data_IF_667099670320
#
_entry.id   IF_667099670320
#
_cell.length_a   1.000
_cell.length_b   1.000
_cell.length_c   1.000
_cell.angle_alpha   90.00
_cell.angle_beta   90.00
_cell.angle_gamma   90.00
#
_symmetry.space_group_name_H-M   'P 1'
#
loop_
_entity.id
_entity.type
_entity.pdbx_description
1 polymer ?
#
# COMPACT_ATOMS: atom_id res chain seq x y z
N UNK A 1 8.95 -9.08 -28.30
CA UNK A 1 7.91 -10.05 -27.43
C UNK A 1 7.74 -9.86 -26.61
N UNK A 2 7.02 -10.61 -25.81
CA UNK A 2 6.37 -11.14 -24.08
C UNK A 2 6.84 -12.69 -24.78
N UNK A 3 7.34 -13.35 -23.74
CA UNK A 3 7.58 -14.87 -23.65
C UNK A 3 6.59 -15.28 -22.92
N UNK A 4 5.21 -16.29 -22.87
CA UNK A 4 4.11 -16.26 -21.86
C UNK A 4 4.67 -17.90 -21.38
N UNK A 5 5.16 -17.91 -20.35
CA UNK A 5 5.28 -19.20 -19.61
C UNK A 5 4.02 -19.70 -18.70
N UNK A 6 3.25 -20.96 -18.99
CA UNK A 6 2.46 -21.66 -17.98
C UNK A 6 3.06 -22.20 -17.03
N UNK A 7 2.50 -22.31 -16.06
CA UNK A 7 2.70 -23.17 -15.02
C UNK A 7 1.65 -24.21 -15.20
N UNK A 8 2.04 -25.52 -15.02
CA UNK A 8 1.16 -26.55 -15.03
C UNK A 8 0.08 -26.22 -13.66
N UNK A 9 -0.99 -27.02 -13.76
CA UNK A 9 -2.12 -26.82 -13.04
C UNK A 9 -1.40 -27.92 -11.52
N UNK A 10 -2.06 -27.50 -10.25
CA UNK A 10 -1.52 -28.68 -8.93
C UNK A 10 0.28 -28.45 -8.88
N UNK A 11 0.72 -27.61 -9.69
CA UNK A 11 2.57 -27.48 -9.20
C UNK A 11 2.62 -26.31 -8.23
N UNK A 12 2.44 -26.02 -7.31
CA UNK A 12 2.55 -24.55 -6.43
C UNK A 12 3.78 -24.35 -6.58
N UNK A 13 5.09 -25.18 -6.68
CA UNK A 13 6.86 -25.54 -6.61
C UNK A 13 7.01 -24.29 -7.96
N UNK A 14 6.47 -24.44 -8.68
CA UNK A 14 6.76 -23.12 -9.94
C UNK A 14 6.21 -21.77 -9.94
N UNK A 15 5.10 -21.30 -9.21
CA UNK A 15 4.57 -20.31 -8.79
C UNK A 15 5.39 -19.59 -7.36
N UNK A 16 5.69 -20.54 -6.52
CA UNK A 16 5.54 -20.23 -5.13
C UNK A 16 6.25 -19.33 -5.07
N UNK A 17 6.94 -18.65 -5.50
CA UNK A 17 7.87 -16.72 -5.41
C UNK A 17 6.42 -15.88 -5.43
N UNK A 18 5.34 -16.47 -6.33
CA UNK A 18 4.30 -15.14 -6.43
C UNK A 18 3.03 -15.35 -5.46
N UNK A 19 3.01 -17.21 -4.72
CA UNK A 19 1.71 -17.37 -4.40
C UNK A 19 2.46 -17.12 -2.63
N UNK A 20 3.98 -16.94 -2.62
CA UNK A 20 4.45 -16.42 -1.39
C UNK A 20 3.94 -14.50 -0.85
N UNK A 21 4.15 -14.08 -2.25
CA UNK A 21 4.14 -12.66 -2.08
C UNK A 21 3.04 -12.12 -1.95
N UNK A 22 1.74 -12.71 -2.75
CA UNK A 22 0.13 -13.07 -2.66
C UNK A 22 -0.40 -12.87 -1.12
N UNK A 23 -0.05 -14.10 -0.21
CA UNK A 23 0.13 -14.15 0.97
C UNK A 23 0.62 -13.09 1.79
N UNK A 24 1.45 -13.01 1.44
CA UNK A 24 2.67 -11.54 2.37
C UNK A 24 1.73 -10.22 2.55
N UNK A 25 1.43 -9.92 1.20
CA UNK A 25 0.56 -8.70 0.66
C UNK A 25 -0.88 -8.60 1.73
N UNK A 26 -1.50 -9.91 1.41
CA UNK A 26 -3.24 -10.05 1.98
C UNK A 26 -2.73 -9.95 3.49
N UNK A 27 -2.01 -10.93 4.46
CA UNK A 27 -1.46 -10.38 5.92
C UNK A 27 -1.53 -9.50 6.40
N UNK A 28 -0.54 -8.61 5.50
CA UNK A 28 -0.21 -7.14 5.30
C UNK A 28 -1.66 -5.85 5.85
N UNK A 29 -2.40 -6.00 3.99
CA UNK A 29 -3.20 -5.76 4.52
C UNK A 29 -4.83 -6.03 5.58
N UNK A 30 -5.08 -7.15 6.18
CA UNK A 30 -5.35 -7.41 7.06
C UNK A 30 -5.11 -6.66 8.47
N UNK A 31 -4.10 -6.64 8.49
CA UNK A 31 -3.36 -6.08 9.37
C UNK A 31 -3.25 -4.83 9.75
N UNK A 32 -3.33 -3.69 8.65
CA UNK A 32 -4.03 -2.51 8.63
C UNK A 32 -4.95 -2.17 8.94
N UNK A 33 -5.98 -3.14 8.34
CA UNK A 33 -7.33 -3.00 8.20
C UNK A 33 -7.81 -2.86 9.53
N UNK A 34 -7.56 -4.46 10.47
CA UNK A 34 -7.76 -4.29 12.09
C UNK A 34 -7.19 -3.02 12.65
N UNK A 35 -6.15 -2.97 12.41
CA UNK A 35 -5.87 -1.93 13.32
C UNK A 35 -6.44 -0.60 12.88
N UNK A 36 -6.70 0.06 11.67
CA UNK A 36 -7.34 0.84 11.13
C UNK A 36 -9.31 1.30 11.86
N UNK A 37 -9.28 -0.07 11.99
CA UNK A 37 -10.92 -0.13 12.33
C UNK A 37 -11.89 -0.06 11.58
N UNK A 38 -11.44 -0.17 9.91
CA UNK A 38 -11.81 0.01 8.39
C UNK A 38 -12.59 -1.20 7.61
N UNK A 39 -13.64 -0.92 7.07
CA UNK A 39 -14.32 -2.36 6.04
C UNK A 39 -13.89 -2.88 5.25
N UNK A 40 -14.29 -4.41 5.28
CA UNK A 40 -13.65 -4.74 4.43
C UNK A 40 -13.95 -4.39 2.85
N UNK A 41 -14.90 -3.05 2.50
CA UNK A 41 -15.13 -3.19 1.24
C UNK A 41 -13.78 -2.13 0.91
N UNK A 42 -12.71 -1.95 1.73
CA UNK A 42 -11.32 -1.18 1.76
C UNK A 42 -10.31 -2.30 1.45
N UNK A 43 -10.92 -3.09 1.00
CA UNK A 43 -9.64 -4.10 1.00
C UNK A 43 -8.54 -4.24 -0.14
N UNK A 44 -9.04 -3.61 -1.24
CA UNK A 44 -8.88 -3.51 -2.40
C UNK A 44 -7.35 -2.21 -2.30
N UNK A 45 -7.87 -1.05 -1.75
CA UNK A 45 -7.16 0.41 -0.72
C UNK A 45 -6.27 -0.24 0.11
N UNK A 46 -6.23 -1.56 0.68
CA UNK A 46 -5.70 -1.73 1.85
C UNK A 46 -4.28 -2.43 1.15
N UNK A 47 -4.29 -3.41 -0.10
CA UNK A 47 -3.66 -4.35 -0.72
C UNK A 47 -3.10 -3.42 -1.58
N UNK A 48 -3.61 -2.65 -1.91
CA UNK A 48 -2.61 -1.73 -2.64
C UNK A 48 -1.38 -0.75 -1.59
N UNK A 49 -2.13 -0.56 -0.59
CA UNK A 49 -1.20 0.32 0.38
C UNK A 49 -0.20 -0.56 0.82
N UNK A 50 -0.50 -1.62 0.77
CA UNK A 50 0.57 -2.92 1.52
C UNK A 50 1.32 -3.07 0.36
N UNK A 51 1.07 -2.89 -0.55
CA UNK A 51 2.03 -3.10 -2.42
C UNK A 51 3.34 -2.15 -1.96
N UNK A 52 2.54 -0.83 -2.15
CA UNK A 52 3.54 0.11 -2.26
C UNK A 52 4.22 0.20 -0.96
N UNK A 53 4.05 -0.31 -0.13
CA UNK A 53 5.05 -0.35 1.38
C UNK A 53 5.99 -1.51 1.02
N UNK A 54 5.66 -2.39 0.95
CA UNK A 54 6.28 -3.61 0.40
C UNK A 54 7.35 -2.94 -0.32
N UNK A 55 7.58 -2.51 -1.68
CA UNK A 55 8.50 -2.22 -2.45
C UNK A 55 8.94 -1.49 -1.77
N UNK A 56 8.55 -0.53 -1.36
CA UNK A 56 9.54 0.69 -0.12
C UNK A 56 10.08 -0.14 1.24
N UNK A 57 10.24 -0.89 1.45
CA UNK A 57 10.75 -1.68 2.35
C UNK A 57 12.09 -2.42 1.84
N UNK A 58 13.08 -2.10 2.86
CA UNK A 58 14.30 -3.15 2.48
C UNK A 58 14.11 -4.26 2.17
N UNK A 59 15.20 -5.25 1.40
CA UNK A 59 14.70 -6.27 1.56
C UNK A 59 15.76 -7.13 1.80
N UNK A 60 16.18 -8.01 2.54
CA UNK A 60 17.34 -9.32 2.26
C UNK A 60 18.03 -9.70 1.26
N UNK A 61 16.92 -10.19 0.21
CA UNK A 61 17.43 -10.48 -0.93
C UNK A 61 18.38 -9.27 -1.86
N UNK A 62 18.00 -8.22 -1.81
CA UNK A 62 18.82 -6.79 -2.32
C UNK A 62 19.25 -6.29 -1.29
N UNK A 63 20.27 -6.85 -0.15
CA UNK A 63 21.38 -6.25 0.39
C UNK A 63 21.07 -5.52 1.22
N UNK A 64 19.17 -5.22 1.66
CA UNK A 64 19.44 -3.72 2.02
C UNK A 64 18.80 -2.37 1.58
N UNK A 65 18.90 -2.98 0.21
CA UNK A 65 18.21 -1.74 -1.07
C UNK A 65 16.69 -2.20 -1.39
N UNK A 66 15.97 -1.18 -1.39
CA UNK A 66 14.20 -1.25 -1.49
C UNK A 66 14.12 -1.69 -2.97
N UNK A 67 13.40 -2.40 -3.15
CA UNK A 67 12.50 -3.23 -4.65
C UNK A 67 12.28 -1.31 -5.63
N UNK A 68 11.75 -0.70 -5.12
CA UNK A 68 11.88 0.20 -5.87
C UNK A 68 13.06 1.26 -6.01
N UNK A 69 13.83 0.98 -5.80
CA UNK A 69 15.12 1.61 -5.88
C UNK A 69 16.33 0.38 -6.71
N UNK A 70 15.93 -0.53 -6.59
CA UNK A 70 16.64 -1.62 -7.69
C UNK A 70 16.06 -0.76 -8.66
N UNK A 71 14.67 -1.41 -8.79
CA UNK A 71 14.40 -0.97 -10.26
C UNK A 71 14.41 0.09 -10.91
N UNK A 72 14.28 1.39 -10.33
CA UNK A 72 13.89 2.99 -10.20
C UNK A 72 15.20 3.54 -10.41
N UNK A 73 16.56 3.05 -10.17
CA UNK A 73 17.59 3.41 -9.67
C UNK A 73 17.72 4.41 -8.95
N UNK A 74 16.31 4.82 -7.85
CA UNK A 74 16.05 6.19 -7.35
C UNK A 74 15.79 5.95 -5.62
N UNK A 75 16.51 6.11 -5.23
CA UNK A 75 15.98 5.96 -3.71
C UNK A 75 14.45 6.79 -3.19
N UNK A 76 13.79 6.13 -2.92
CA UNK A 76 12.36 6.50 -1.90
C UNK A 76 12.12 7.61 -1.04
N UNK A 77 11.71 8.22 -1.35
CA UNK A 77 11.88 9.50 -0.32
C UNK A 77 10.68 8.62 0.70
N UNK A 78 10.83 8.89 2.07
CA UNK A 78 9.88 7.75 3.30
C UNK A 78 9.67 8.95 4.13
N UNK A 79 9.47 10.24 4.26
CA UNK A 79 9.27 11.17 5.42
C UNK A 79 7.61 11.35 5.10
N UNK A 80 7.26 11.28 3.88
CA UNK A 80 5.76 11.44 4.03
C UNK A 80 4.60 10.80 4.47
N UNK A 81 5.32 9.55 4.81
CA UNK A 81 4.31 8.20 5.49
C UNK A 81 3.84 8.25 6.90
N UNK A 82 2.73 8.26 6.35
CA UNK A 82 1.45 8.04 7.69
C UNK A 82 0.59 7.12 8.28
N UNK A 83 0.39 6.43 9.10
CA UNK A 83 -0.31 5.14 9.42
C UNK A 83 -1.42 5.12 8.52
N UNK A 84 -2.11 3.44 7.62
CA UNK A 84 -2.76 3.88 7.57
C UNK A 84 -3.90 3.49 8.33
N UNK A 85 -5.05 4.56 8.18
CA UNK A 85 -6.20 4.23 8.88
C UNK A 85 -5.94 6.34 9.72
N UNK A 86 -4.86 6.70 9.73
CA UNK A 86 -4.66 7.78 10.25
C UNK A 86 -6.17 8.96 10.11
N UNK A 87 -6.64 9.97 10.87
CA UNK A 87 -7.04 11.36 10.81
C UNK A 87 -6.88 11.92 9.71
N UNK A 88 -7.62 12.32 8.61
CA UNK A 88 -7.04 13.38 7.22
C UNK A 88 -7.90 14.18 7.57
N UNK A 89 -8.24 15.46 7.36
CA UNK A 89 -8.90 16.75 7.17
C UNK A 89 -8.88 17.07 5.63
N UNK A 90 -10.04 17.21 5.14
CA UNK A 90 -9.63 17.47 3.68
C UNK A 90 -10.01 18.74 3.32
N UNK A 91 -9.19 20.22 3.00
CA UNK A 91 -9.68 21.67 3.29
C UNK A 91 -10.57 21.80 1.99
N UNK A 92 -11.86 22.10 2.58
CA UNK A 92 -12.70 22.85 1.60
C UNK A 92 -12.15 24.29 1.13
N UNK A 93 -11.69 24.09 -0.26
CA UNK A 93 -11.48 25.40 -0.70
C UNK A 93 -12.23 26.28 -2.04
N UNK A 94 -13.54 25.64 -2.00
CA UNK A 94 -14.67 26.08 -2.29
C UNK A 94 -15.34 27.11 -2.12
N UNK A 95 -16.08 26.99 -0.64
CA UNK A 95 -16.82 27.54 -0.18
C UNK A 95 -15.88 28.83 1.08
N UNK A 96 -15.81 29.99 0.91
CA UNK A 96 -15.69 30.85 2.23
C UNK A 96 -16.76 30.66 3.24
N UNK A 97 -16.61 29.76 3.93
CA UNK A 97 -17.18 29.25 5.44
C UNK A 97 -16.79 30.53 6.45
N UNK A 98 -17.58 30.92 7.25
CA UNK A 98 -17.20 32.34 7.85
C UNK A 98 -15.80 32.09 8.49
N UNK A 99 -15.14 32.85 9.55
CA UNK A 99 -14.01 32.93 10.20
C UNK A 99 -13.87 31.81 10.85
N UNK A 100 -15.32 31.88 11.82
CA UNK A 100 -15.34 30.45 12.61
C UNK A 100 -15.61 28.89 12.20
N UNK A 101 -15.62 29.18 11.27
CA UNK A 101 -16.82 27.84 10.37
C UNK A 101 -15.81 26.97 10.42
N UNK A 102 -15.75 25.58 10.37
CA UNK A 102 -14.66 24.68 9.87
C UNK A 102 -14.66 24.64 8.51
N UNK A 103 -13.38 24.48 8.67
CA UNK A 103 -12.61 24.95 6.83
C UNK A 103 -12.16 23.15 6.05
N UNK A 104 -12.70 22.23 6.70
CA UNK A 104 -12.51 20.82 6.38
C UNK A 104 -13.07 19.89 6.73
N UNK A 105 -13.17 18.93 6.20
CA UNK A 105 -14.37 17.58 6.52
C UNK A 105 -13.05 16.46 7.01
N UNK A 106 -13.41 15.79 7.64
CA UNK A 106 -12.86 14.79 8.53
C UNK A 106 -12.98 13.58 7.79
N UNK A 107 -11.70 12.55 7.47
CA UNK A 107 -11.67 11.76 6.41
C UNK A 107 -10.32 10.69 7.25
N UNK A 108 -10.14 9.22 6.23
CA UNK A 108 -9.74 8.68 6.68
C UNK A 108 -8.43 8.21 5.90
N UNK A 109 -6.83 8.05 6.17
CA UNK A 109 -6.06 7.79 5.41
C UNK A 109 -6.20 6.14 4.88
N UNK A 110 -6.36 6.04 3.25
CA UNK A 110 -6.85 4.70 3.07
C UNK A 110 -5.26 4.26 1.80
N UNK A 111 -4.90 5.24 1.42
CA UNK A 111 -3.21 4.62 0.80
C UNK A 111 -2.65 5.66 0.11
N UNK A 112 -1.55 4.87 -0.73
CA UNK A 112 -0.85 6.27 -1.15
C UNK A 112 -0.59 6.42 -2.76
#
# INVERSE_FOLDING_TARGET
>A
GIIHQLSTEYTPQQNGVAERANRTLVEMARCMMLQANLPESLWAEAVNTATYLRNRNATKCLEGITPIEAWSQRKPYVRFFRTFGSKVIALNKGRRTGKFQPKGDDYVLVGY
#
